data_IF_764874834910
#
_entry.id   IF_764874834910
#
_cell.length_a   1.000
_cell.length_b   1.000
_cell.length_c   1.000
_cell.angle_alpha   90.00
_cell.angle_beta   90.00
_cell.angle_gamma   90.00
#
_symmetry.space_group_name_H-M   'P 1'
#
loop_
_entity.id
_entity.type
_entity.pdbx_description
1 polymer ?
#
# COMPACT_ATOMS: atom_id res chain seq x y z
N UNK A 1 1.65 19.97 9.43
CA UNK A 1 3.25 19.81 8.86
C UNK A 1 3.04 17.83 9.04
N UNK A 2 3.16 17.03 7.68
CA UNK A 2 3.04 16.21 7.86
C UNK A 2 3.91 15.37 8.10
N UNK A 3 4.32 13.81 7.96
CA UNK A 3 5.41 12.96 7.98
C UNK A 3 6.61 13.39 6.96
N UNK A 4 6.32 13.62 5.99
CA UNK A 4 7.29 13.98 4.72
C UNK A 4 8.14 15.09 5.42
N UNK A 5 7.23 16.29 6.09
CA UNK A 5 8.29 17.23 6.26
C UNK A 5 9.16 17.04 7.89
N UNK A 6 8.92 16.08 8.07
CA UNK A 6 9.95 15.72 9.45
C UNK A 6 11.15 15.63 9.10
N UNK A 7 12.29 16.11 10.09
CA UNK A 7 13.53 15.91 9.97
C UNK A 7 14.40 14.89 9.89
N UNK A 8 13.78 13.81 10.58
CA UNK A 8 14.28 12.78 10.91
C UNK A 8 13.85 11.65 9.67
N UNK A 9 12.30 11.18 9.86
CA UNK A 9 11.81 10.44 8.64
C UNK A 9 11.43 11.06 7.80
N UNK A 10 11.91 12.28 7.13
CA UNK A 10 11.19 12.79 5.78
C UNK A 10 12.05 12.48 4.69
N UNK A 11 13.49 12.52 4.84
CA UNK A 11 13.84 11.60 4.04
C UNK A 11 13.73 10.10 3.53
N UNK A 12 13.13 9.81 4.49
CA UNK A 12 12.88 8.36 3.86
C UNK A 12 11.28 7.89 3.15
N UNK A 13 10.74 9.25 3.35
CA UNK A 13 9.44 9.28 2.63
C UNK A 13 9.82 9.89 1.04
N UNK A 14 11.11 10.57 0.54
CA UNK A 14 11.31 11.21 -0.43
C UNK A 14 11.39 10.26 -1.88
N UNK A 15 11.59 9.03 -1.46
CA UNK A 15 11.97 8.03 -2.59
C UNK A 15 10.28 7.07 -2.93
N UNK A 16 9.85 7.27 -2.03
CA UNK A 16 8.23 6.71 -2.26
C UNK A 16 7.31 7.66 -3.28
N UNK A 17 6.46 7.28 -3.78
CA UNK A 17 5.18 7.80 -4.59
C UNK A 17 4.12 8.01 -3.30
N UNK A 18 4.13 9.00 -2.71
CA UNK A 18 3.25 9.23 -1.45
C UNK A 18 1.32 8.81 -1.77
N UNK A 19 1.16 9.39 -2.69
CA UNK A 19 -0.17 9.04 -2.74
C UNK A 19 -0.38 7.01 -3.34
N UNK A 20 -0.18 6.25 -3.77
CA UNK A 20 0.32 4.83 -3.65
C UNK A 20 0.59 4.35 -2.50
N UNK A 21 1.76 4.89 -1.37
CA UNK A 21 1.45 4.70 -0.32
C UNK A 21 0.38 5.31 0.91
N UNK A 22 0.05 5.80 0.74
CA UNK A 22 -1.18 6.23 1.38
C UNK A 22 -2.67 5.45 0.82
N UNK A 23 -2.78 4.87 -0.25
CA UNK A 23 -3.78 4.11 -0.62
C UNK A 23 -3.40 2.86 0.00
N UNK A 24 -2.44 2.37 0.19
CA UNK A 24 -2.32 0.80 0.44
C UNK A 24 -2.04 1.12 1.86
N UNK A 25 -1.56 2.14 2.58
CA UNK A 25 -2.18 2.13 4.17
C UNK A 25 -3.43 2.10 4.72
N UNK A 26 -4.41 3.06 3.30
CA UNK A 26 -5.61 2.80 4.18
C UNK A 26 -6.35 1.68 3.72
N UNK A 27 -6.18 1.04 2.68
CA UNK A 27 -6.30 -0.22 2.13
C UNK A 27 -6.06 -1.42 3.35
N UNK A 28 -5.22 -1.65 3.97
CA UNK A 28 -4.19 -2.26 5.05
C UNK A 28 -5.01 -2.01 6.37
N UNK A 29 -5.09 -0.63 6.84
CA UNK A 29 -5.94 -0.57 8.32
C UNK A 29 -7.67 -0.75 8.18
N UNK A 30 -8.11 -0.40 6.60
CA UNK A 30 -9.70 -1.09 6.49
C UNK A 30 -9.42 -2.74 7.15
N UNK A 31 -8.81 -3.61 6.19
CA UNK A 31 -8.84 -4.77 6.20
C UNK A 31 -8.36 -4.81 7.85
N UNK A 32 -7.73 -4.39 8.93
CA UNK A 32 -7.33 -4.41 10.18
C UNK A 32 -8.52 -4.58 11.06
N UNK A 33 -9.22 -2.96 10.95
CA UNK A 33 -10.82 -2.45 11.29
C UNK A 33 -11.87 -3.39 11.19
N UNK A 34 -11.97 -4.27 10.22
CA UNK A 34 -12.63 -5.07 10.07
C UNK A 34 -13.48 -5.13 8.74
N UNK A 35 -12.57 -4.36 7.81
CA UNK A 35 -13.18 -4.14 6.48
C UNK A 35 -12.43 -5.48 5.63
N UNK A 36 -12.33 -5.10 4.48
CA UNK A 36 -12.26 -6.02 3.59
C UNK A 36 -10.88 -6.78 3.64
N UNK A 37 -10.16 -7.84 3.25
CA UNK A 37 -8.93 -8.45 3.86
C UNK A 37 -7.58 -7.83 3.08
N UNK A 38 -6.65 -6.94 3.44
CA UNK A 38 -5.81 -6.74 2.61
C UNK A 38 -4.66 -7.63 1.81
N UNK A 39 -4.83 -7.43 0.76
CA UNK A 39 -4.36 -9.09 -0.69
C UNK A 39 -2.81 -8.91 -0.94
N UNK A 40 -2.50 -7.01 -0.87
CA UNK A 40 -1.27 -6.53 -0.87
C UNK A 40 -0.42 -7.59 -0.35
N UNK A 41 1.81 -7.42 -0.55
CA UNK A 41 2.82 -7.67 0.29
C UNK A 41 2.56 -8.01 1.30
N UNK A 42 3.02 -8.30 2.13
CA UNK A 42 3.29 -9.14 3.77
C UNK A 42 3.74 -7.37 4.17
N UNK A 43 3.52 -7.13 5.81
CA UNK A 43 3.80 -6.35 6.10
C UNK A 43 5.35 -6.33 6.62
N UNK A 44 5.62 -8.13 7.51
CA UNK A 44 7.24 -7.80 7.04
C UNK A 44 8.27 -7.36 5.88
N UNK A 45 7.82 -8.18 4.67
CA UNK A 45 8.12 -8.07 3.54
C UNK A 45 8.54 -6.81 3.14
N UNK A 46 7.59 -5.92 3.40
CA UNK A 46 7.26 -4.26 2.08
C UNK A 46 8.27 -3.22 3.80
N UNK A 47 8.56 -3.90 4.69
CA UNK A 47 9.26 -3.07 5.49
C UNK A 47 10.83 -3.18 5.84
N UNK A 48 10.92 -5.02 5.59
CA UNK A 48 12.28 -5.54 5.53
C UNK A 48 13.60 -4.61 4.84
N UNK A 49 13.56 -4.33 3.96
CA UNK A 49 14.50 -3.45 3.26
C UNK A 49 14.48 -1.66 3.78
N UNK A 50 14.12 -1.14 4.44
CA UNK A 50 14.04 -0.15 5.02
C UNK A 50 14.63 -0.13 6.58
N UNK A 51 14.99 -0.73 6.74
CA UNK A 51 15.61 -0.80 8.49
C UNK A 51 14.89 -0.05 9.32
N UNK A 52 13.83 -0.36 9.60
CA UNK A 52 13.01 0.90 10.57
C UNK A 52 13.32 0.56 11.87
N UNK A 53 13.84 1.75 12.09
CA UNK A 53 14.22 1.52 13.88
C UNK A 53 13.22 2.18 14.83
N UNK A 54 13.12 1.86 15.75
CA UNK A 54 12.12 2.09 17.16
C UNK A 54 12.35 3.82 17.50
N UNK A 55 13.03 4.29 17.42
CA UNK A 55 13.13 5.62 17.23
C UNK A 55 12.20 6.14 15.98
N UNK A 56 12.04 5.79 14.48
CA UNK A 56 11.44 6.27 13.86
C UNK A 56 10.19 5.58 13.86
N UNK A 57 10.03 4.43 14.60
CA UNK A 57 8.36 4.25 14.60
C UNK A 57 7.83 5.20 15.52
N UNK A 58 8.51 5.36 16.96
CA UNK A 58 7.80 6.48 17.77
C UNK A 58 7.40 7.60 17.32
N UNK A 59 8.24 8.43 16.20
CA UNK A 59 8.26 9.49 15.84
C UNK A 59 6.87 9.57 14.97
N UNK A 60 6.52 8.34 14.14
CA UNK A 60 5.37 8.11 13.36
C UNK A 60 4.20 7.88 14.13
N UNK A 61 4.43 7.21 15.44
CA UNK A 61 3.43 6.90 15.98
C UNK A 61 2.88 8.27 16.66
N UNK A 62 3.67 9.45 17.28
CA UNK A 62 3.28 10.92 17.34
C UNK A 62 2.48 11.65 16.43
N UNK A 63 3.22 11.34 15.24
CA UNK A 63 1.82 11.87 14.31
C UNK A 63 0.55 11.38 13.80
N UNK A 64 0.71 9.91 14.28
CA UNK A 64 -0.98 9.40 14.34
C UNK A 64 -1.77 9.85 15.78
N UNK A 65 -1.04 10.03 16.53
CA UNK A 65 -1.81 10.81 17.89
C UNK A 65 -2.18 11.88 17.41
N UNK A 66 -1.49 12.74 16.78
CA UNK A 66 -1.74 14.06 16.42
C UNK A 66 -2.97 14.41 15.17
N UNK A 67 -3.51 13.35 14.16
CA UNK A 67 -3.80 13.25 13.22
C UNK A 67 -5.18 12.98 14.13
N UNK A 68 -5.37 11.82 14.98
CA UNK A 68 -6.93 11.62 15.89
C UNK A 68 -6.95 12.31 16.38
N UNK A 69 -5.65 13.38 17.45
CA UNK A 69 -6.51 14.26 18.23
C UNK A 69 -7.00 15.75 16.92
N UNK A 70 -6.73 15.83 15.75
CA UNK A 70 -7.12 16.39 14.97
C UNK A 70 -8.45 16.62 14.41
N UNK A 71 -9.29 15.13 14.22
CA UNK A 71 -10.43 14.42 13.66
C UNK A 71 -11.35 15.04 14.86
N UNK A 72 -10.62 15.11 16.43
CA UNK A 72 -11.34 14.99 17.85
C UNK A 72 -12.29 13.91 17.85
N UNK A 73 -10.83 12.42 17.64
CA UNK A 73 -12.10 10.96 17.87
C UNK A 73 -11.99 10.94 19.65
N UNK A 74 -13.03 10.14 19.63
CA UNK A 74 -13.14 9.79 21.00
C UNK A 74 -11.76 8.88 21.39
N UNK A 75 -11.65 9.16 22.86
CA UNK A 75 -10.26 8.28 23.82
C UNK A 75 -10.49 7.00 23.33
N UNK A 76 -11.50 6.56 24.00
CA UNK A 76 -11.68 4.82 23.40
C UNK A 76 -11.00 4.48 22.44
N UNK A 77 -12.01 4.79 21.22
CA UNK A 77 -11.57 4.53 19.87
C UNK A 77 -9.81 4.62 19.66
N UNK A 78 -9.54 5.97 20.06
CA UNK A 78 -8.32 6.32 19.60
C UNK A 78 -6.85 5.34 20.69
N UNK A 79 -7.51 5.10 21.57
CA UNK A 79 -6.53 4.06 22.73
C UNK A 79 -6.79 2.80 21.81
N UNK A 80 -7.93 2.38 20.97
CA UNK A 80 -7.92 1.04 20.71
C UNK A 80 -6.99 0.69 19.18
N UNK A 81 -7.13 2.18 18.54
CA UNK A 81 -6.52 1.96 17.22
C UNK A 81 -5.03 2.46 17.58
N UNK A 82 -4.43 2.89 18.80
CA UNK A 82 -3.32 3.23 18.94
C UNK A 82 -2.47 1.70 19.81
N UNK A 83 -3.20 1.08 19.93
CA UNK A 83 -2.71 -0.42 20.65
C UNK A 83 -2.42 -1.69 19.40
N UNK A 84 -3.43 -1.58 18.43
CA UNK A 84 -3.84 -1.87 17.11
C UNK A 84 -2.74 -1.41 16.42
N UNK A 85 -1.77 -0.09 16.34
CA UNK A 85 -0.77 -0.05 15.28
C UNK A 85 0.41 -0.66 15.84
N UNK A 86 0.56 -0.61 17.75
CA UNK A 86 1.92 -0.70 18.02
C UNK A 86 1.31 -2.37 18.53
N UNK A 87 0.97 -3.22 17.64
CA UNK A 87 0.99 -4.75 17.46
C UNK A 87 1.70 -4.71 16.46
N UNK A 88 1.92 -4.02 15.31
CA UNK A 88 2.09 -3.82 14.40
C UNK A 88 3.72 -3.50 14.72
N UNK A 89 4.37 -2.89 15.29
CA UNK A 89 5.59 -2.47 15.61
C UNK A 89 6.48 -3.91 15.47
N UNK A 90 5.91 -5.30 15.84
CA UNK A 90 7.11 -6.10 16.03
C UNK A 90 7.08 -6.16 14.03
N UNK A 91 6.34 -6.82 13.14
CA UNK A 91 6.89 -7.38 11.98
C UNK A 91 7.64 -5.75 11.28
N UNK A 92 7.44 -4.62 11.62
CA UNK A 92 7.96 -3.62 11.27
C UNK A 92 9.54 -2.91 11.36
N UNK A 93 9.81 -3.34 12.81
CA UNK A 93 10.87 -2.39 12.87
C UNK A 93 12.05 -3.73 13.43
N UNK A 94 12.90 -3.40 12.82
CA UNK A 94 14.65 -3.99 12.94
C UNK A 94 15.57 -3.30 12.99
N UNK A 95 15.80 -3.43 14.53
CA UNK A 95 16.41 -2.49 14.99
C UNK A 95 18.27 -3.45 14.67
N UNK A 96 18.24 -4.78 14.15
CA UNK A 96 19.05 -5.44 13.65
C UNK A 96 19.72 -5.94 12.43
N UNK A 97 18.83 -5.29 11.74
CA UNK A 97 18.49 -5.75 10.00
C UNK A 97 18.22 -7.30 10.04
N UNK A 98 17.67 -7.77 10.92
CA UNK A 98 17.20 -9.24 11.05
C UNK A 98 15.86 -9.98 9.92
N UNK A 99 15.11 -8.85 9.36
CA UNK A 99 13.89 -8.83 8.83
C UNK A 99 15.07 -8.57 7.28
N UNK A 100 15.52 -7.90 6.82
CA UNK A 100 16.27 -7.97 6.08
C UNK A 100 16.96 -8.81 5.74
N UNK A 101 18.21 -9.48 6.28
CA UNK A 101 18.40 -11.00 6.27
C UNK A 101 17.39 -11.93 5.82
N UNK A 102 15.93 -12.28 6.81
CA UNK A 102 15.20 -13.05 6.07
C UNK A 102 14.42 -12.75 4.90
N UNK A 103 14.69 -11.97 4.68
CA UNK A 103 14.26 -11.05 3.65
C UNK A 103 14.87 -11.56 2.09
N UNK A 104 16.07 -10.97 2.21
CA UNK A 104 17.47 -12.07 1.35
C UNK A 104 17.39 -13.48 1.32
N UNK A 105 17.28 -14.36 1.94
CA UNK A 105 16.76 -15.36 2.07
C UNK A 105 15.77 -16.23 1.74
N UNK A 106 14.71 -15.39 1.92
CA UNK A 106 13.32 -15.70 1.03
C UNK A 106 13.67 -15.58 -0.43
N UNK A 107 14.21 -14.35 -0.92
CA UNK A 107 14.46 -14.24 -2.42
C UNK A 107 15.32 -15.35 -3.00
N UNK A 108 16.41 -15.55 -2.15
CA UNK A 108 17.28 -16.38 -2.60
C UNK A 108 16.39 -18.67 -2.82
N UNK A 109 15.88 -18.62 -2.09
CA UNK A 109 14.98 -19.79 -1.71
C UNK A 109 13.96 -19.73 -2.95
N UNK A 110 13.36 -18.54 -2.94
CA UNK A 110 12.21 -18.62 -4.22
C UNK A 110 12.78 -18.61 -5.37
N UNK A 111 13.97 -17.82 -5.50
CA UNK A 111 14.61 -18.18 -6.81
C UNK A 111 15.07 -19.39 -7.39
N UNK A 112 15.29 -20.82 -5.93
CA UNK A 112 15.69 -21.66 -6.20
C UNK A 112 14.69 -23.24 -6.09
N UNK A 113 13.27 -22.00 -6.50
CA UNK A 113 12.17 -22.78 -6.65
C UNK A 113 11.34 -22.98 -7.88
N UNK A 114 11.58 -21.57 -8.54
CA UNK A 114 11.45 -20.96 -9.90
C UNK A 114 12.18 -21.18 -10.73
N UNK A 115 13.51 -22.66 -10.43
CA UNK A 115 14.60 -22.99 -11.06
C UNK A 115 15.20 -22.36 -12.24
N UNK A 116 15.97 -21.15 -11.12
CA UNK A 116 17.05 -20.84 -12.30
C UNK A 116 17.65 -19.92 -13.09
N UNK A 117 16.30 -19.20 -13.25
CA UNK A 117 15.81 -18.24 -14.80
C UNK A 117 17.16 -17.11 -14.41
N UNK A 118 18.38 -17.33 -14.87
CA UNK A 118 19.43 -16.58 -14.88
C UNK A 118 19.61 -14.91 -15.05
N UNK A 119 18.29 -14.22 -14.58
CA UNK A 119 17.96 -12.68 -14.57
C UNK A 119 18.42 -12.45 -13.51
N UNK A 120 18.33 -12.96 -12.18
CA UNK A 120 18.41 -12.46 -11.17
C UNK A 120 19.87 -12.38 -11.17
N UNK A 121 20.10 -10.47 -11.33
CA UNK A 121 21.44 -10.08 -10.71
C UNK A 121 21.83 -10.18 -9.32
N UNK A 122 22.75 -10.86 -9.62
CA UNK A 122 23.75 -11.10 -8.36
C UNK A 122 23.38 -9.97 -6.62
N UNK A 123 23.29 -10.32 -5.87
CA UNK A 123 23.48 -9.65 -4.46
C UNK A 123 24.95 -8.60 -4.70
N UNK A 124 25.81 -9.21 -5.31
CA UNK A 124 27.48 -8.55 -4.61
C UNK A 124 26.94 -7.36 -5.85
N UNK A 125 26.36 -7.20 -6.54
CA UNK A 125 26.02 -5.66 -7.12
C UNK A 125 25.10 -4.65 -5.86
N UNK A 126 24.11 -5.37 -4.87
CA UNK A 126 23.31 -4.30 -4.64
C UNK A 126 24.08 -3.21 -2.87
N UNK A 127 25.46 -3.67 -3.14
CA UNK A 127 25.98 -2.80 -2.18
C UNK A 127 26.94 -1.76 -3.08
N UNK A 128 27.55 -2.32 -4.34
CA UNK A 128 28.02 -0.79 -5.11
C UNK A 128 26.92 0.15 -5.99
N UNK A 129 25.52 -0.65 -6.08
CA UNK A 129 24.70 0.21 -6.37
C UNK A 129 24.16 1.23 -5.18
N UNK A 130 23.95 0.80 -3.85
CA UNK A 130 24.10 1.30 -2.77
C UNK A 130 24.75 2.66 -2.69
N UNK A 131 25.94 2.67 -2.38
CA UNK A 131 27.01 3.49 -2.84
C UNK A 131 27.00 4.75 -3.78
N UNK A 132 26.40 3.86 -5.18
CA UNK A 132 26.24 4.72 -6.71
C UNK A 132 25.21 5.93 -5.65
N UNK A 133 24.30 5.13 -5.20
CA UNK A 133 22.78 5.75 -4.96
C UNK A 133 22.83 6.95 -3.87
N UNK A 134 23.64 6.53 -2.74
CA UNK A 134 24.72 8.10 -2.07
C UNK A 134 25.04 8.72 -2.44
N UNK A 135 26.03 8.72 -3.52
CA UNK A 135 26.80 9.26 -4.43
C UNK A 135 26.16 10.35 -5.46
N UNK A 136 25.38 9.88 -5.85
CA UNK A 136 24.32 10.71 -6.68
C UNK A 136 24.13 12.41 -6.05
N UNK A 137 24.55 13.22 -7.27
CA UNK A 137 24.03 15.06 -6.66
C UNK A 137 22.47 14.82 -6.98
N UNK A 138 21.67 15.33 -5.74
CA UNK A 138 20.14 15.56 -6.15
C UNK A 138 20.13 16.33 -7.64
N UNK A 139 19.45 15.61 -8.34
CA UNK A 139 18.72 16.18 -9.62
C UNK A 139 17.62 17.20 -9.02
N UNK A 140 17.83 18.04 -9.88
CA UNK A 140 17.18 19.44 -9.83
C UNK A 140 15.74 19.43 -10.39
N UNK A 141 14.56 19.57 -9.35
CA UNK A 141 13.58 18.91 -10.00
C UNK A 141 13.56 20.55 -10.73
N UNK A 142 13.37 20.01 -12.92
CA UNK A 142 13.09 20.78 -13.67
C UNK A 142 12.98 20.45 -15.04
N UNK A 143 13.67 19.05 -15.62
CA UNK A 143 13.93 19.07 -16.88
C UNK A 143 12.52 17.75 -17.25
N UNK A 144 11.92 18.07 -18.03
CA UNK A 144 11.03 17.48 -19.12
C UNK A 144 12.19 16.73 -19.75
N UNK A 145 11.62 15.11 -20.19
CA UNK A 145 12.36 14.30 -20.87
C UNK A 145 11.66 14.90 -22.30
N UNK A 146 12.38 15.72 -23.25
CA UNK A 146 12.69 15.78 -24.62
C UNK A 146 12.44 14.52 -25.12
N UNK A 147 10.82 14.50 -25.86
CA UNK A 147 10.00 13.75 -26.49
C UNK A 147 10.70 13.53 -28.14
N UNK A 148 11.84 12.65 -28.59
CA UNK A 148 12.08 12.88 -29.91
C UNK A 148 11.03 12.41 -30.79
N UNK A 149 10.42 13.15 -31.32
CA UNK A 149 9.68 13.02 -32.63
C UNK A 149 10.34 11.76 -33.82
N UNK A 150 9.14 10.96 -33.68
CA UNK A 150 9.71 9.76 -34.79
C UNK A 150 8.65 10.47 -36.29
N UNK A 151 9.14 10.07 -36.83
CA UNK A 151 8.13 10.48 -38.31
C UNK A 151 6.99 9.64 -38.82
N UNK A 152 6.37 10.37 -39.71
CA UNK A 152 5.79 9.95 -40.04
C UNK A 152 5.46 8.99 -41.31
N UNK A 153 4.73 7.50 -41.03
CA UNK A 153 4.78 7.03 -42.67
C UNK A 153 3.34 7.46 -43.19
N UNK A 154 3.16 7.56 -44.86
CA UNK A 154 2.45 7.70 -45.29
C UNK A 154 1.73 6.76 -46.26
N UNK A 155 0.67 6.60 -46.72
CA UNK A 155 -0.30 5.75 -47.06
C UNK A 155 -1.62 4.20 -46.88
N UNK A 156 -2.64 4.57 -46.40
CA UNK A 156 -3.16 3.78 -47.17
C UNK A 156 -4.67 4.22 -47.39
N UNK A 157 -5.53 4.66 -48.48
CA UNK A 157 -6.79 5.55 -48.60
C UNK A 157 -7.95 4.12 -49.22
N UNK A 158 -8.86 4.25 -48.97
CA UNK A 158 -9.93 3.44 -49.07
C UNK A 158 -10.55 2.55 -48.14
N UNK A 159 -12.05 2.21 -48.00
CA UNK A 159 -12.93 2.96 -48.90
C UNK A 159 -14.38 2.61 -48.12
N UNK A 160 -15.52 3.37 -48.40
CA UNK A 160 -17.18 3.47 -47.95
C UNK A 160 -17.73 2.43 -47.72
N UNK A 161 -18.58 2.32 -46.98
CA UNK A 161 -19.98 2.11 -47.18
C UNK A 161 -20.97 1.99 -45.69
N UNK A 162 -21.64 2.93 -45.73
CA UNK A 162 -23.40 2.71 -45.61
C UNK A 162 -23.50 2.45 -44.34
N UNK A 163 -24.90 2.98 -43.48
CA UNK A 163 -25.60 2.44 -42.72
C UNK A 163 -26.74 2.06 -43.74
N UNK A 164 -28.14 1.31 -43.09
CA UNK A 164 -28.84 1.76 -41.25
C UNK A 164 -29.59 0.96 -41.24
N UNK A 165 -29.94 0.94 -39.96
CA UNK A 165 -30.88 0.13 -39.71
C UNK A 165 -31.32 0.28 -38.01
N UNK A 166 -32.02 1.07 -37.09
CA UNK A 166 -33.51 1.01 -36.36
C UNK A 166 -33.56 -0.45 -35.25
N UNK A 167 -33.67 0.20 -34.11
CA UNK A 167 -34.69 -0.56 -33.24
C UNK A 167 -34.45 -1.74 -32.32
N UNK A 168 -34.59 -1.47 -31.14
CA UNK A 168 -35.58 -2.14 -30.24
C UNK A 168 -35.36 -2.02 -28.73
N UNK A 169 -36.48 -1.72 -27.87
CA UNK A 169 -36.54 -1.33 -26.60
C UNK A 169 -36.54 -2.88 -25.56
N UNK A 170 -36.02 -2.14 -24.20
CA UNK A 170 -35.89 -3.18 -22.84
C UNK A 170 -36.84 -4.45 -22.90
N UNK A 171 -37.25 -5.33 -22.26
CA UNK A 171 -37.69 -5.03 -20.84
C UNK A 171 -36.73 -5.81 -19.27
N UNK A 172 -36.91 -4.69 -17.99
CA UNK A 172 -37.28 -5.15 -16.94
C UNK A 172 -37.00 -7.04 -17.04
N UNK A 173 -36.58 -7.11 -15.79
CA UNK A 173 -36.83 -8.26 -14.81
C UNK A 173 -36.37 -8.10 -13.23
N UNK A 174 -37.48 -7.42 -12.63
CA UNK A 174 -37.84 -7.83 -11.09
C UNK A 174 -37.73 -8.92 -10.09
N UNK A 175 -37.18 -8.78 -9.61
CA UNK A 175 -37.07 -10.56 -8.14
C UNK A 175 -37.21 -9.78 -6.97
N UNK A 176 -38.45 -9.76 -6.62
CA UNK A 176 -39.41 -9.68 -5.20
C UNK A 176 -38.22 -10.16 -4.69
N UNK A 177 -38.45 -9.11 -3.25
CA UNK A 177 -38.53 -9.00 -1.61
C UNK A 177 -39.85 -10.51 -0.95
N UNK A 178 -39.26 -11.25 -0.18
CA UNK A 178 -40.33 -12.10 0.62
C UNK A 178 -39.63 -12.02 1.88
N UNK A 179 -39.92 -11.27 3.24
CA UNK A 179 -40.46 -12.18 4.45
C UNK A 179 -39.17 -12.79 5.04
N UNK A 180 -38.73 -12.53 6.45
CA UNK A 180 -39.58 -12.90 7.78
C UNK A 180 -38.61 -13.00 8.56
N UNK A 181 -38.89 -11.73 9.95
CA UNK A 181 -38.58 -12.03 11.11
C UNK A 181 -39.20 -13.02 12.20
N UNK A 182 -38.18 -13.71 12.80
CA UNK A 182 -38.67 -14.62 13.97
C UNK A 182 -38.58 -13.94 15.48
N UNK A 183 -39.61 -13.50 16.39
CA UNK A 183 -39.41 -12.99 17.38
C UNK A 183 -39.21 -14.42 18.27
N UNK A 184 -38.19 -13.92 19.24
CA UNK A 184 -38.07 -14.87 20.22
C UNK A 184 -37.81 -14.66 21.90
N UNK A 185 -38.90 -14.46 22.20
CA UNK A 185 -38.95 -13.75 23.71
C UNK A 185 -38.30 -14.78 24.87
N UNK A 186 -37.55 -14.27 26.09
CA UNK A 186 -37.67 -14.68 27.71
C UNK A 186 -37.36 -13.87 28.09
N UNK A 187 -38.03 -13.74 28.92
CA UNK A 187 -37.57 -12.79 30.37
C UNK A 187 -37.89 -14.05 31.51
N UNK A 188 -36.27 -13.39 32.21
CA UNK A 188 -36.46 -13.84 33.45
C UNK A 188 -35.83 -13.43 34.78
N UNK A 189 -36.94 -12.84 35.38
CA UNK A 189 -36.77 -12.01 36.49
C UNK A 189 -35.80 -12.77 38.10
N UNK A 190 -35.41 -12.01 38.91
CA UNK A 190 -35.31 -11.97 40.00
C UNK A 190 -34.07 -12.80 40.76
N UNK A 191 -33.00 -12.60 41.85
CA UNK A 191 -34.04 -11.70 42.94
C UNK A 191 -31.89 -11.38 43.97
N UNK A 192 -32.57 -11.01 44.73
CA UNK A 192 -32.16 -10.54 45.63
C UNK A 192 -30.49 -9.88 46.50
#
# INVERSE_FOLDING_TARGET
KLMRDDKVIGKQFARFRLERLKDRTVDYLRGEFGGEAYTSSDLWISHSHLGVRNDWYDIMMKYYVKMLKKVRMPKAETEEILASLENMRKPIVDPGQKLKEMYLRHCEKEDEKVGGSGWTVKPEKWEENHQALQAMPAQKPGQKPVQKPTAPDPASQGEQSALPGAVATSPVASGDDDSKPAAGAKAKAKAK
#
